data_IF_234691966671
#
_entry.id   IF_234691966671
#
_cell.length_a   1.000
_cell.length_b   1.000
_cell.length_c   1.000
_cell.angle_alpha   90.00
_cell.angle_beta   90.00
_cell.angle_gamma   90.00
#
_symmetry.space_group_name_H-M   'P 1'
#
loop_
_entity.id
_entity.type
_entity.pdbx_description
1 polymer ?
#
# COMPACT_ATOMS: atom_id res chain seq x y z
N UNK A 1 15.51 -17.82 -0.96
CA UNK A 1 13.86 -16.90 -1.44
C UNK A 1 13.92 -16.64 -2.72
N UNK A 2 12.86 -16.81 -3.62
CA UNK A 2 13.13 -16.72 -4.84
C UNK A 2 12.33 -15.31 -5.01
N UNK A 3 13.11 -14.41 -6.06
CA UNK A 3 12.73 -12.95 -6.08
C UNK A 3 12.85 -12.82 -7.64
N UNK A 4 11.58 -11.69 -7.91
CA UNK A 4 11.44 -11.43 -9.30
C UNK A 4 11.13 -9.74 -9.47
N UNK A 5 12.16 -9.17 -10.19
CA UNK A 5 12.01 -7.81 -10.29
C UNK A 5 11.49 -7.11 -11.73
N UNK A 6 11.00 -6.52 -10.95
CA UNK A 6 9.48 -5.57 -12.68
C UNK A 6 9.66 -4.28 -12.48
N UNK A 7 10.24 -3.90 -14.27
CA UNK A 7 9.75 -2.43 -14.10
C UNK A 7 8.85 -2.32 -15.35
N UNK A 8 7.82 -1.57 -15.36
CA UNK A 8 6.88 -1.66 -15.77
C UNK A 8 6.15 0.16 -15.70
N UNK A 9 5.49 -0.13 -17.76
CA UNK A 9 5.17 1.23 -17.45
C UNK A 9 3.43 1.59 -16.70
N UNK A 10 3.36 2.60 -16.21
CA UNK A 10 2.37 2.96 -15.10
C UNK A 10 1.09 3.82 -16.08
N UNK A 11 0.37 3.61 -16.52
CA UNK A 11 -0.49 4.36 -17.15
C UNK A 11 -1.13 5.79 -16.49
N UNK A 12 -1.15 5.32 -14.92
CA UNK A 12 -1.44 6.21 -13.59
C UNK A 12 -0.92 7.18 -13.92
N UNK A 13 0.03 6.89 -13.60
CA UNK A 13 1.70 7.72 -13.59
C UNK A 13 2.37 8.37 -14.45
N UNK A 14 1.86 7.81 -15.76
CA UNK A 14 2.67 7.92 -17.07
C UNK A 14 4.18 8.14 -17.04
N UNK A 15 4.50 7.09 -16.52
CA UNK A 15 5.88 6.69 -16.19
C UNK A 15 6.08 5.29 -16.30
N UNK A 16 7.75 4.83 -15.74
CA UNK A 16 7.67 3.76 -15.65
C UNK A 16 7.93 3.77 -14.14
N UNK A 17 7.60 2.28 -13.44
CA UNK A 17 7.12 2.24 -12.22
C UNK A 17 8.07 0.79 -11.93
N UNK A 18 9.06 0.89 -10.42
CA UNK A 18 9.76 -0.45 -9.90
C UNK A 18 9.30 -0.79 -9.24
N UNK A 19 9.40 -2.53 -9.21
CA UNK A 19 8.74 -3.45 -8.19
C UNK A 19 9.69 -4.38 -7.59
N UNK A 20 9.71 -4.94 -6.88
CA UNK A 20 10.15 -6.43 -6.68
C UNK A 20 9.48 -7.76 -6.03
N UNK A 21 8.84 -8.49 -6.50
CA UNK A 21 8.24 -9.95 -5.71
C UNK A 21 9.10 -11.09 -4.84
N UNK A 22 8.90 -11.56 -3.68
CA UNK A 22 9.65 -12.50 -2.91
C UNK A 22 8.38 -13.38 -2.77
N UNK A 23 9.24 -14.57 -2.96
CA UNK A 23 8.82 -15.63 -2.69
C UNK A 23 8.20 -16.55 -3.87
N UNK A 24 7.39 -17.84 -3.74
CA UNK A 24 7.24 -18.49 -4.76
C UNK A 24 5.43 -18.62 -4.66
N UNK A 25 5.09 -18.73 -3.46
CA UNK A 25 3.66 -18.91 -3.16
C UNK A 25 3.13 -17.86 -2.14
N UNK A 26 1.83 -18.15 -1.78
CA UNK A 26 1.29 -18.10 -0.37
C UNK A 26 0.44 -16.83 -0.56
N UNK A 27 -0.15 -16.14 0.75
CA UNK A 27 -0.78 -14.86 0.42
C UNK A 27 -0.03 -13.45 0.54
N UNK A 28 -0.84 -13.25 -0.53
CA UNK A 28 0.05 -11.99 -1.17
C UNK A 28 -0.29 -10.63 0.06
N UNK A 29 1.01 -9.80 -0.22
CA UNK A 29 1.32 -8.61 0.64
C UNK A 29 1.60 -7.49 0.14
N UNK A 30 1.35 -6.72 -0.21
CA UNK A 30 1.70 -5.53 -0.53
C UNK A 30 2.43 -5.04 0.40
N UNK A 31 3.82 -4.67 0.21
CA UNK A 31 5.04 -3.45 1.32
C UNK A 31 5.03 -2.34 0.63
N UNK A 32 4.87 -1.39 1.45
CA UNK A 32 5.05 -0.03 1.08
C UNK A 32 6.15 0.24 2.05
N UNK A 33 7.44 1.18 1.31
CA UNK A 33 8.42 1.54 2.10
C UNK A 33 8.19 2.55 3.26
N UNK A 34 8.78 3.26 3.94
CA UNK A 34 9.15 4.07 4.86
C UNK A 34 9.05 5.15 3.98
N UNK A 35 8.79 6.50 4.57
CA UNK A 35 9.54 7.84 3.59
C UNK A 35 10.50 7.71 2.69
N UNK A 36 10.14 8.10 1.60
CA UNK A 36 10.64 8.95 0.29
C UNK A 36 11.60 7.49 -0.15
N UNK A 37 11.00 5.86 0.54
CA UNK A 37 11.60 4.90 0.14
C UNK A 37 11.53 4.25 -0.92
N UNK A 38 11.99 3.29 -1.59
CA UNK A 38 12.15 2.30 -3.31
C UNK A 38 11.72 0.92 -2.93
N UNK A 39 11.67 0.11 -3.35
CA UNK A 39 11.02 -0.97 -4.06
C UNK A 39 12.26 -1.61 -2.88
N UNK A 40 13.42 -1.66 -3.20
CA UNK A 40 14.53 -2.11 -2.47
C UNK A 40 14.63 -2.26 -0.73
N UNK A 41 13.82 -1.38 -0.59
CA UNK A 41 14.26 -1.14 1.09
C UNK A 41 13.76 -2.47 1.78
N UNK A 42 12.69 -3.17 0.96
CA UNK A 42 12.27 -4.26 1.87
C UNK A 42 13.68 -4.85 1.99
N UNK A 43 14.69 -4.78 1.19
CA UNK A 43 15.73 -6.08 1.44
C UNK A 43 16.81 -5.24 2.58
N UNK A 44 17.21 -3.62 2.33
CA UNK A 44 17.81 -2.87 2.76
C UNK A 44 17.48 -2.55 4.42
N UNK A 45 16.29 -3.00 5.06
CA UNK A 45 15.56 -2.53 6.22
C UNK A 45 15.79 -4.08 7.17
N UNK A 46 16.33 -5.34 6.03
CA UNK A 46 16.54 -6.76 6.64
C UNK A 46 14.89 -7.08 6.84
N UNK A 47 13.95 -6.73 6.30
CA UNK A 47 12.77 -7.54 6.25
C UNK A 47 12.56 -8.52 5.49
N UNK A 48 13.22 -9.00 4.09
CA UNK A 48 13.76 -9.91 3.48
C UNK A 48 13.94 -11.31 4.29
N UNK A 49 14.89 -10.83 5.67
CA UNK A 49 15.51 -11.60 6.29
C UNK A 49 14.44 -12.18 7.10
N UNK A 50 13.72 -10.84 8.26
CA UNK A 50 12.48 -11.19 9.13
C UNK A 50 11.84 -11.96 8.61
N UNK A 51 10.82 -12.22 7.23
CA UNK A 51 9.69 -12.90 7.03
C UNK A 51 10.46 -13.76 5.95
N UNK A 52 11.51 -14.22 6.00
CA UNK A 52 12.11 -15.49 5.38
C UNK A 52 11.02 -16.58 5.66
N UNK A 53 11.48 -17.12 6.82
CA UNK A 53 10.95 -18.15 7.08
C UNK A 53 9.31 -18.50 6.89
N UNK A 54 8.37 -17.40 6.30
CA UNK A 54 7.08 -17.21 6.15
C UNK A 54 7.12 -17.21 4.19
N UNK A 55 7.87 -16.45 3.58
CA UNK A 55 8.32 -16.47 2.77
C UNK A 55 8.49 -17.84 1.56
N UNK A 56 9.75 -18.32 2.28
CA UNK A 56 10.51 -19.22 1.60
C UNK A 56 9.76 -20.53 1.97
N UNK A 57 8.93 -20.70 2.97
CA UNK A 57 8.08 -21.94 3.27
C UNK A 57 6.48 -21.66 2.38
N UNK A 58 6.49 -20.82 1.40
CA UNK A 58 5.19 -20.22 0.49
C UNK A 58 3.75 -19.95 1.43
N UNK A 59 4.02 -19.54 2.34
CA UNK A 59 2.91 -18.88 3.34
C UNK A 59 2.37 -17.56 2.71
N UNK A 60 3.85 -16.62 2.69
CA UNK A 60 3.26 -15.40 2.21
C UNK A 60 4.62 -14.72 1.05
N UNK A 61 3.65 -14.37 0.13
CA UNK A 61 4.25 -13.62 -1.06
C UNK A 61 4.26 -11.98 -1.03
N UNK A 62 5.31 -11.44 -0.78
CA UNK A 62 5.69 -9.92 -0.77
C UNK A 62 6.03 -9.23 -2.11
N UNK A 63 4.98 -8.09 -2.57
CA UNK A 63 5.46 -7.08 -3.70
C UNK A 63 5.85 -5.83 -2.48
N UNK A 64 6.91 -5.31 -2.55
CA UNK A 64 7.58 -3.99 -2.39
C UNK A 64 7.59 -3.31 -3.73
N UNK A 65 7.11 -2.26 -3.23
CA UNK A 65 6.76 -0.82 -4.34
C UNK A 65 7.80 0.71 -4.25
N UNK A 66 7.65 1.15 -5.23
CA UNK A 66 8.14 2.65 -5.03
C UNK A 66 7.09 3.15 -4.43
N UNK A 67 7.51 4.30 -3.28
CA UNK A 67 6.69 5.71 -3.04
C UNK A 67 6.98 6.67 -4.00
N UNK A 68 6.02 7.51 -4.20
CA UNK A 68 6.21 8.80 -4.63
C UNK A 68 6.16 9.96 -3.84
N UNK A 69 6.42 9.99 -2.27
CA UNK A 69 6.45 11.42 -0.86
C UNK A 69 7.17 12.11 -1.58
N UNK A 70 8.66 12.28 -2.19
CA UNK A 70 9.46 13.28 -3.14
C UNK A 70 8.07 14.60 -4.04
N UNK A 71 7.50 13.49 -4.49
CA UNK A 71 6.57 14.84 -5.56
C UNK A 71 5.40 14.99 -4.50
N UNK A 72 4.65 14.63 -3.09
CA UNK A 72 3.78 14.68 -2.73
C UNK A 72 3.66 14.65 -0.60
N UNK A 73 3.72 13.63 -0.42
CA UNK A 73 3.78 13.97 1.19
C UNK A 73 5.10 14.65 1.88
N UNK A 74 6.12 14.39 1.82
CA UNK A 74 7.07 14.84 1.77
C UNK A 74 7.90 15.88 0.95
N UNK A 75 7.49 16.49 -0.06
CA UNK A 75 7.94 17.94 -0.73
C UNK A 75 7.58 19.00 0.05
N UNK A 76 8.23 19.75 0.63
CA UNK A 76 8.23 21.29 1.61
C UNK A 76 7.66 22.42 0.42
N UNK A 77 7.89 21.95 -1.05
CA UNK A 77 7.91 23.24 -1.81
C UNK A 77 6.94 23.21 -2.54
N UNK A 78 6.15 22.11 -2.83
CA UNK A 78 5.20 21.70 -3.71
C UNK A 78 4.03 22.40 -3.55
N UNK A 79 3.38 22.49 -4.31
CA UNK A 79 1.95 23.36 -3.94
C UNK A 79 0.88 22.04 -3.43
N UNK A 80 0.35 22.10 -2.46
CA UNK A 80 -0.19 20.83 -1.57
C UNK A 80 -1.30 20.51 -2.27
N UNK A 81 -2.26 21.41 -3.72
CA UNK A 81 -3.88 21.11 -4.16
C UNK A 81 -3.16 20.11 -5.41
N UNK A 82 -1.69 20.45 -6.02
CA UNK A 82 -1.68 19.33 -6.79
C UNK A 82 -0.58 18.19 -6.00
N UNK A 83 -0.06 18.37 -5.45
CA UNK A 83 0.52 17.14 -4.30
C UNK A 83 -0.44 15.80 -3.97
N UNK A 84 -1.30 16.44 -3.43
CA UNK A 84 -2.29 15.74 -2.97
C UNK A 84 -2.87 14.79 -3.96
N UNK A 85 -3.73 15.69 -6.07
CA UNK A 85 -3.89 14.86 -6.71
C UNK A 85 -2.75 13.63 -7.50
N UNK A 86 -1.72 14.38 -7.01
CA UNK A 86 -0.37 13.48 -7.53
C UNK A 86 -0.28 12.07 -6.84
N UNK A 87 -0.46 12.13 -5.36
CA UNK A 87 -0.71 11.17 -4.20
C UNK A 87 -2.25 9.89 -4.73
N UNK A 88 -3.46 10.79 -5.40
CA UNK A 88 -4.22 9.99 -5.71
C UNK A 88 -4.23 9.17 -6.85
N UNK A 89 -3.16 9.86 -7.41
CA UNK A 89 -2.92 8.91 -8.61
C UNK A 89 -1.56 8.57 -8.79
N UNK A 90 -0.96 8.23 -7.35
CA UNK A 90 -0.14 7.00 -6.79
C UNK A 90 -1.18 6.00 -6.38
N UNK A 91 -2.03 6.26 -5.40
CA UNK A 91 -3.24 5.14 -5.56
C UNK A 91 -3.89 4.67 -6.08
N UNK A 92 -4.18 5.56 -7.15
CA UNK A 92 -4.83 4.05 -8.58
C UNK A 92 -3.61 3.61 -8.75
N UNK A 93 -2.55 3.74 -8.92
CA UNK A 93 -1.66 2.92 -9.54
C UNK A 93 -1.31 1.75 -8.79
N UNK A 94 -1.47 1.93 -7.41
CA UNK A 94 -1.33 0.39 -6.27
C UNK A 94 -2.92 -0.32 -7.00
N UNK A 95 -3.66 0.53 -6.85
CA UNK A 95 -5.26 -0.45 -6.72
C UNK A 95 -5.46 -0.69 -8.30
N UNK A 96 -5.00 0.02 -9.01
CA UNK A 96 -5.61 -0.94 -10.77
C UNK A 96 -4.12 -1.35 -11.51
N UNK A 97 -3.11 -1.38 -10.95
CA UNK A 97 -1.75 -1.55 -11.73
C UNK A 97 -1.22 -2.73 -11.20
N UNK A 98 -0.35 -2.19 -10.03
CA UNK A 98 0.50 -3.20 -8.78
C UNK A 98 -0.09 -4.14 -8.10
N UNK A 99 -1.82 -4.33 -7.32
CA UNK A 99 -2.37 -5.06 -6.60
C UNK A 99 -2.84 -6.00 -7.77
N UNK A 100 -3.44 -5.68 -8.85
CA UNK A 100 -4.05 -6.72 -10.14
C UNK A 100 -2.72 -7.53 -10.40
N UNK A 101 -1.92 -7.19 -10.74
CA UNK A 101 -0.33 -8.13 -10.89
C UNK A 101 0.28 -8.91 -9.83
N UNK A 102 0.31 -8.59 -8.97
CA UNK A 102 0.29 -9.05 -7.12
C UNK A 102 -0.43 -10.65 -7.34
N UNK A 103 -2.12 -10.06 -7.59
CA UNK A 103 -3.08 -10.93 -7.62
C UNK A 103 -2.64 -11.91 -8.79
N UNK A 104 -2.65 -11.53 -9.87
CA UNK A 104 -2.42 -12.63 -11.19
C UNK A 104 -0.96 -13.66 -10.57
N UNK A 105 0.61 -12.61 -10.27
CA UNK A 105 1.07 -13.73 -9.68
C UNK A 105 0.54 -15.07 -8.44
N UNK A 106 0.23 -14.33 -7.75
CA UNK A 106 -0.46 -15.05 -6.68
C UNK A 106 -1.41 -16.50 -7.11
N UNK A 107 -2.41 -15.95 -7.91
CA UNK A 107 -3.18 -17.43 -8.40
C UNK A 107 -2.05 -18.20 -9.20
N UNK A 108 -1.46 -17.50 -10.14
CA UNK A 108 -0.67 -18.63 -11.43
C UNK A 108 0.35 -19.64 -10.28
N UNK A 109 0.55 -18.92 -9.27
CA UNK A 109 2.21 -19.94 -8.04
C UNK A 109 0.55 -20.42 -7.63
N UNK A 110 -0.18 -20.13 -6.76
CA UNK A 110 -0.83 -21.33 -6.05
C UNK A 110 -2.14 -21.93 -6.53
N UNK A 111 -2.52 -22.06 -8.08
CA UNK A 111 -3.09 -22.72 -8.81
C UNK A 111 -4.85 -22.13 -7.66
N UNK A 112 -5.30 -20.82 -7.86
CA UNK A 112 -6.16 -20.16 -7.30
C UNK A 112 -7.07 -19.59 -8.30
N UNK A 113 -8.18 -19.78 -8.19
CA UNK A 113 -9.49 -19.29 -9.24
C UNK A 113 -9.74 -18.13 -9.01
N UNK A 114 -10.10 -17.63 -7.79
CA UNK A 114 -10.22 -16.09 -7.66
C UNK A 114 -8.60 -15.03 -7.56
N UNK A 115 -9.22 -14.03 -7.47
CA UNK A 115 -8.29 -13.24 -7.31
C UNK A 115 -8.37 -12.76 -5.27
N UNK A 116 -7.11 -13.20 -4.64
CA UNK A 116 -6.79 -13.36 -3.24
C UNK A 116 -7.52 -11.94 -2.69
N UNK A 117 -7.55 -11.46 -1.04
CA UNK A 117 -7.28 -10.10 -0.89
C UNK A 117 -5.85 -9.93 -0.67
N UNK A 118 -5.75 -9.14 -0.70
CA UNK A 118 -4.09 -8.57 -0.33
C UNK A 118 -3.98 -8.03 1.24
N UNK A 119 -3.05 -8.50 1.77
CA UNK A 119 -2.58 -7.26 2.94
C UNK A 119 -1.57 -6.12 2.99
N UNK A 120 -2.45 -5.01 3.19
CA UNK A 120 -1.56 -3.60 2.82
C UNK A 120 0.16 -4.03 4.10
N UNK A 121 1.07 -3.80 4.00
CA UNK A 121 1.89 -3.67 5.13
C UNK A 121 2.94 -2.54 4.63
N UNK A 122 3.37 -1.56 6.13
CA UNK A 122 4.03 -0.59 6.03
C UNK A 122 4.77 -0.33 7.01
N UNK A 123 5.81 0.46 7.00
CA UNK A 123 6.13 1.20 8.36
C UNK A 123 6.19 2.65 7.91
N UNK A 124 6.03 3.52 9.38
CA UNK A 124 6.76 5.16 9.56
C UNK A 124 5.55 5.60 8.33
N UNK A 125 5.87 6.03 7.23
CA UNK A 125 5.04 7.00 6.13
C UNK A 125 4.25 5.60 5.83
N UNK A 126 4.90 4.64 5.23
CA UNK A 126 4.64 3.76 4.74
C UNK A 126 3.50 2.81 5.52
N UNK A 127 3.11 3.24 6.72
CA UNK A 127 2.09 2.41 7.82
C UNK A 127 1.09 3.31 7.65
N UNK A 128 0.99 4.69 7.10
CA UNK A 128 0.05 5.48 6.83
C UNK A 128 -0.48 5.59 5.58
N UNK A 129 0.03 4.94 4.45
CA UNK A 129 -0.45 4.55 2.98
C UNK A 129 -1.05 3.34 3.07
N UNK A 130 -0.81 2.06 4.24
CA UNK A 130 -1.10 1.13 4.41
C UNK A 130 -2.16 1.42 4.89
N UNK A 131 -2.87 1.96 5.83
CA UNK A 131 -3.84 2.18 6.51
C UNK A 131 -4.86 3.04 5.83
N UNK A 132 -4.64 3.90 4.97
CA UNK A 132 -5.51 4.51 4.20
C UNK A 132 -5.97 3.90 2.81
N UNK A 133 -4.58 2.89 2.58
CA UNK A 133 -5.59 1.76 1.60
C UNK A 133 -6.39 1.00 1.79
N UNK A 134 -6.07 0.19 3.11
CA UNK A 134 -7.30 -0.84 4.01
C UNK A 134 -8.17 -0.15 4.08
N UNK A 135 -9.27 1.11 4.82
CA UNK A 135 -9.66 1.80 5.33
C UNK A 135 -10.35 2.14 4.13
N UNK A 136 -9.99 2.79 2.78
CA UNK A 136 -10.75 3.19 1.97
C UNK A 136 -10.96 1.81 0.67
N UNK A 137 -10.14 1.16 0.90
CA UNK A 137 -10.21 0.08 -0.02
C UNK A 137 -10.43 -1.66 0.41
N UNK A 138 -10.89 -1.67 1.12
CA UNK A 138 -11.40 -2.91 1.96
C UNK A 138 -12.28 -4.24 0.99
N UNK A 139 -12.48 -3.89 -0.01
CA UNK A 139 -12.94 -4.62 -1.37
C UNK A 139 -11.81 -5.22 -1.80
N UNK A 140 -10.53 -4.61 -1.55
CA UNK A 140 -8.93 -5.10 -2.46
C UNK A 140 -8.42 -5.89 -1.11
N UNK A 141 -7.97 -5.24 0.01
CA UNK A 141 -7.27 -5.39 1.24
C UNK A 141 -8.07 -6.01 1.79
N UNK A 142 -7.52 -7.14 2.62
CA UNK A 142 -8.14 -8.01 3.74
C UNK A 142 -7.98 -8.00 4.94
N UNK A 143 -6.40 -7.17 5.23
CA UNK A 143 -5.97 -6.66 6.38
C UNK A 143 -4.98 -5.65 6.17
N UNK A 144 -4.24 -5.18 7.02
CA UNK A 144 -3.02 -4.11 7.50
C UNK A 144 -2.15 -4.28 8.59
N UNK A 145 -0.94 -4.63 8.36
CA UNK A 145 0.05 -4.44 8.99
C UNK A 145 0.58 -2.96 8.65
N UNK A 146 0.56 -2.17 10.33
CA UNK A 146 1.00 -0.79 10.05
C UNK A 146 1.99 -1.05 11.39
N UNK A 147 3.11 -0.48 10.82
CA UNK A 147 4.34 -0.47 12.18
C UNK A 147 4.39 1.27 12.41
N UNK A 148 4.32 1.85 13.25
CA UNK A 148 4.90 3.21 13.89
C UNK A 148 3.89 4.45 12.57
N UNK A 149 2.93 4.23 11.98
CA UNK A 149 2.10 4.91 11.47
C UNK A 149 2.07 6.54 12.06
N UNK A 150 1.71 7.52 11.14
CA UNK A 150 1.42 8.97 11.11
C UNK A 150 -0.08 8.82 10.62
N UNK A 151 -1.25 8.91 10.83
CA UNK A 151 -2.43 8.56 10.32
C UNK A 151 -3.08 9.89 10.22
N UNK A 152 -2.54 11.48 10.60
CA UNK A 152 -2.89 12.61 10.03
C UNK A 152 -2.66 13.22 8.79
N UNK A 153 -3.06 13.73 8.19
CA UNK A 153 -2.47 14.02 6.56
C UNK A 153 -1.57 15.34 7.10
N UNK A 154 -1.89 16.37 7.82
CA UNK A 154 -0.83 17.64 8.64
C UNK A 154 0.42 17.14 8.61
N UNK A 155 0.92 16.18 8.30
CA UNK A 155 2.56 15.88 8.45
C UNK A 155 3.35 16.28 7.06
N UNK A 156 2.00 15.96 6.29
CA UNK A 156 2.56 16.54 5.01
C UNK A 156 2.08 17.26 4.26
N UNK A 157 1.13 18.20 4.77
CA UNK A 157 0.21 18.74 4.23
C UNK A 157 -0.22 19.92 4.97
N UNK A 158 0.14 20.01 6.42
CA UNK A 158 -0.07 21.19 7.42
C UNK A 158 -1.00 21.77 7.42
N UNK A 159 -1.71 22.88 7.00
CA UNK A 159 -3.01 23.50 7.80
C UNK A 159 -3.66 23.41 6.48
N UNK A 160 -3.02 22.66 4.46
CA UNK A 160 -4.13 23.00 3.83
C UNK A 160 -5.11 21.91 3.87
N UNK A 161 -6.19 21.95 3.80
CA UNK A 161 -7.40 20.61 3.93
C UNK A 161 -7.88 21.21 2.62
N UNK A 162 -8.49 20.05 1.98
CA UNK A 162 -9.31 20.04 1.05
C UNK A 162 -10.15 18.74 1.07
N UNK A 163 -10.72 18.27 0.16
CA UNK A 163 -11.74 17.05 0.16
C UNK A 163 -10.59 15.98 0.32
N UNK A 164 -9.79 16.05 -0.64
CA UNK A 164 -8.84 14.60 -0.86
C UNK A 164 -7.68 14.65 0.19
N UNK A 165 -7.26 15.92 1.27
CA UNK A 165 -6.42 15.75 1.93
C UNK A 165 -7.05 14.94 3.49
N UNK A 166 -8.49 15.57 3.15
CA UNK A 166 -9.18 14.49 4.52
C UNK A 166 -9.67 12.87 4.29
N UNK A 167 -9.75 12.88 2.85
CA UNK A 167 -9.69 11.47 2.58
C UNK A 167 -8.57 10.60 2.88
N UNK A 168 -7.76 11.24 2.75
CA UNK A 168 -6.25 10.76 3.19
C UNK A 168 -5.48 11.10 4.16
N UNK A 169 -6.57 11.23 5.16
CA UNK A 169 -6.48 11.76 6.71
C UNK A 169 -7.54 10.70 8.10
N UNK A 170 -6.58 9.15 8.05
CA UNK A 170 -7.43 8.50 9.02
C UNK A 170 -8.23 9.04 10.59
N UNK A 171 -7.28 9.96 10.96
CA UNK A 171 -7.53 10.70 12.50
C UNK A 171 -8.77 11.64 12.02
N UNK A 172 -9.02 12.36 10.89
CA UNK A 172 -10.03 12.99 10.48
C UNK A 172 -11.42 12.65 9.96
N UNK A 173 -11.20 11.36 9.40
CA UNK A 173 -12.62 10.82 8.65
C UNK A 173 -12.86 10.00 9.01
N UNK A 174 -11.96 9.10 10.16
CA UNK A 174 -12.72 8.13 11.04
C UNK A 174 -13.70 8.39 11.61
N UNK A 175 -13.53 9.81 12.84
CA UNK A 175 -14.47 10.22 13.66
C UNK A 175 -15.68 10.89 13.20
N UNK A 176 -15.71 10.89 11.85
CA UNK A 176 -17.23 10.93 10.76
C UNK A 176 -17.19 9.99 10.07
N UNK A 177 -17.41 8.60 10.00
CA UNK A 177 -17.33 7.86 9.45
C UNK A 177 -18.40 7.12 9.61
N UNK A 178 -19.81 7.12 8.78
CA UNK A 178 -21.11 6.45 8.60
C UNK A 178 -21.15 4.87 9.17
N UNK A 179 -21.77 4.88 10.29
CA UNK A 179 -22.15 3.73 11.18
C UNK A 179 -22.42 2.47 9.79
N UNK A 180 -23.15 3.05 8.99
CA UNK A 180 -23.95 2.25 7.81
C UNK A 180 -23.22 2.14 6.28
N UNK A 181 -21.90 2.69 6.39
CA UNK A 181 -21.53 2.66 5.45
C UNK A 181 -20.85 1.23 4.61
N UNK A 182 -21.51 0.56 3.26
CA UNK A 182 -21.35 -0.55 2.75
C UNK A 182 -19.80 -1.03 3.18
N UNK A 183 -19.06 -0.48 3.45
CA UNK A 183 -17.53 -0.69 3.85
C UNK A 183 -17.03 -1.33 5.74
N UNK A 184 -18.13 -1.02 6.07
CA UNK A 184 -18.26 -1.36 7.71
C UNK A 184 -18.08 -2.97 7.78
N UNK A 185 -18.59 -3.40 7.15
CA UNK A 185 -19.15 -5.09 7.30
C UNK A 185 -17.45 -6.02 6.76
N UNK A 186 -16.61 -5.40 6.29
CA UNK A 186 -15.70 -5.33 5.17
C UNK A 186 -14.55 -5.00 6.45
N UNK A 187 -14.63 -4.24 7.04
CA UNK A 187 -13.47 -3.79 8.27
C UNK A 187 -13.81 -4.35 9.65
N UNK A 188 -14.77 -4.65 10.12
CA UNK A 188 -15.03 -5.51 10.95
C UNK A 188 -14.76 -6.81 10.63
N UNK A 189 -13.03 -7.23 10.99
CA UNK A 189 -13.05 -8.55 11.55
C UNK A 189 -13.76 -9.65 12.65
N UNK A 190 -14.76 -10.19 12.00
CA UNK A 190 -15.12 -10.87 13.17
C UNK A 190 -14.00 -11.99 13.54
N UNK A 191 -14.05 -12.13 14.84
CA UNK A 191 -13.79 -13.15 16.01
C UNK A 191 -12.63 -14.13 15.25
N UNK A 192 -11.41 -13.49 15.75
CA UNK A 192 -10.66 -14.64 16.13
C UNK A 192 -10.87 -15.24 17.27
#
# INVERSE_FOLDING_TARGET
MEMQYFKDYSPALGREMECKVYGHAGRPILYIPCQDGRFFDFEDFHMADTLAPWIDSGKVMVLSIDTLDRETWSDPNGNPYWRIRRYEQWLRYIVDEAVPKLQQIARERNGWDGNPGVIAFGCSLGATHAVNLYLRRPDVFCGCLALSGIYTAAYGFGNYMDELVYMNSPVDYMANFPEDHPYICLLYTSDA
#
